data_IF_680916053893
#
_entry.id   IF_680916053893
#
_cell.length_a   1.000
_cell.length_b   1.000
_cell.length_c   1.000
_cell.angle_alpha   90.00
_cell.angle_beta   90.00
_cell.angle_gamma   90.00
#
_symmetry.space_group_name_H-M   'P 1'
#
loop_
_entity.id
_entity.type
_entity.pdbx_description
1 polymer ?
#
# COMPACT_ATOMS: atom_id res chain seq x y z
N UNK A 1 -9.25 -15.36 10.44
CA UNK A 1 -8.90 -15.12 11.57
C UNK A 1 -7.95 -14.48 11.53
N UNK A 2 -8.58 -12.63 12.18
CA UNK A 2 -7.89 -11.69 12.02
C UNK A 2 -6.55 -11.53 13.34
N UNK A 3 -5.82 -11.16 12.74
CA UNK A 3 -4.32 -11.04 13.64
C UNK A 3 -4.55 -9.72 14.70
N UNK A 4 -5.01 -10.35 16.20
CA UNK A 4 -4.39 -8.93 17.07
C UNK A 4 -3.51 -8.54 17.46
N UNK A 5 -2.50 -8.30 17.30
CA UNK A 5 -1.50 -7.49 18.65
C UNK A 5 -2.33 -7.36 19.84
N UNK A 6 -0.86 -8.33 20.78
CA UNK A 6 -1.24 -7.86 22.36
C UNK A 6 -1.17 -6.22 22.22
N UNK A 7 -1.81 -5.67 22.79
CA UNK A 7 -2.36 -4.48 23.36
C UNK A 7 -1.57 -3.58 24.85
N UNK A 8 -1.51 -2.39 25.12
CA UNK A 8 -0.66 -2.43 26.39
C UNK A 8 -1.43 -3.01 27.36
N UNK A 9 -2.60 -2.88 27.41
CA UNK A 9 -3.04 -3.19 28.53
C UNK A 9 -2.92 -4.86 29.01
N UNK A 10 -3.03 -5.73 27.84
CA UNK A 10 -2.49 -7.45 27.64
C UNK A 10 -1.86 -6.96 28.58
N UNK A 11 -0.28 -6.59 27.88
CA UNK A 11 0.78 -6.57 28.46
C UNK A 11 1.11 -6.18 29.91
N UNK A 12 0.26 -5.49 30.71
CA UNK A 12 0.25 -5.13 31.64
C UNK A 12 -0.23 -6.16 32.64
N UNK A 13 -1.39 -6.62 32.10
CA UNK A 13 -2.07 -7.77 32.91
C UNK A 13 -1.63 -9.13 32.62
N UNK A 14 -0.35 -9.26 31.55
CA UNK A 14 0.49 -9.90 31.67
C UNK A 14 1.99 -10.20 32.86
N UNK A 15 2.03 -9.15 33.09
CA UNK A 15 3.48 -8.55 33.79
C UNK A 15 2.72 -8.82 35.29
N UNK A 16 1.68 -8.51 35.57
CA UNK A 16 1.11 -8.65 37.18
C UNK A 16 0.88 -10.14 37.25
N UNK A 17 0.70 -10.44 36.23
CA UNK A 17 0.20 -12.19 35.89
C UNK A 17 1.37 -13.30 36.39
N UNK A 18 2.49 -12.41 35.48
CA UNK A 18 3.42 -13.52 35.49
C UNK A 18 4.63 -13.65 36.46
N UNK A 19 4.17 -12.28 37.59
CA UNK A 19 5.25 -12.70 38.81
C UNK A 19 4.37 -13.28 39.99
N UNK A 20 2.65 -13.60 39.79
CA UNK A 20 2.16 -14.53 40.99
C UNK A 20 2.73 -15.82 41.16
N UNK A 21 2.33 -16.49 42.02
CA UNK A 21 3.29 -18.02 42.10
C UNK A 21 1.95 -18.63 41.46
N UNK A 22 2.38 -19.97 40.48
CA UNK A 22 1.50 -20.71 39.88
C UNK A 22 1.12 -19.94 38.39
N UNK A 23 1.86 -19.19 38.54
CA UNK A 23 1.42 -18.28 36.44
C UNK A 23 1.74 -19.53 35.63
N UNK A 24 0.31 -19.80 34.43
CA UNK A 24 0.16 -20.58 33.31
C UNK A 24 -0.35 -20.06 32.50
N UNK A 25 0.51 -19.88 31.85
CA UNK A 25 0.73 -18.71 30.06
C UNK A 25 -1.03 -19.49 29.29
N UNK A 26 -0.81 -20.99 29.60
CA UNK A 26 -2.17 -20.98 28.60
C UNK A 26 -3.53 -20.53 29.65
N UNK A 27 -3.37 -20.63 30.50
CA UNK A 27 -4.69 -20.08 31.73
C UNK A 27 -4.86 -18.39 31.87
N UNK A 28 -3.72 -17.83 31.72
CA UNK A 28 -3.65 -16.15 31.06
C UNK A 28 -4.54 -16.20 29.57
N UNK A 29 -3.95 -17.00 28.61
CA UNK A 29 -4.21 -16.99 27.22
C UNK A 29 -5.44 -17.00 26.79
N UNK A 30 -6.32 -17.67 27.68
CA UNK A 30 -7.69 -18.07 27.38
C UNK A 30 -8.38 -17.02 28.51
N UNK A 31 -8.34 -16.50 29.26
CA UNK A 31 -8.54 -15.57 29.80
C UNK A 31 -8.39 -14.11 29.12
N UNK A 32 -7.96 -13.68 28.02
CA UNK A 32 -7.61 -12.80 26.95
C UNK A 32 -8.31 -13.16 26.18
N UNK A 33 -9.01 -14.61 25.79
CA UNK A 33 -9.12 -15.09 24.44
C UNK A 33 -8.00 -14.99 23.11
N UNK A 34 -6.78 -15.17 23.56
CA UNK A 34 -5.53 -15.27 22.63
C UNK A 34 -5.03 -16.75 23.11
N UNK A 35 -4.41 -17.02 21.39
CA UNK A 35 -3.88 -18.19 21.71
C UNK A 35 -2.74 -18.36 22.42
N UNK A 36 -2.30 -19.66 23.32
CA UNK A 36 -1.30 -19.70 24.39
C UNK A 36 0.03 -19.66 23.59
N UNK A 37 0.20 -20.11 22.58
CA UNK A 37 1.77 -19.66 21.40
C UNK A 37 2.16 -18.29 21.79
N UNK A 38 0.94 -16.92 21.13
CA UNK A 38 0.96 -15.68 21.68
C UNK A 38 2.04 -15.29 23.30
N UNK A 39 0.95 -15.89 23.79
CA UNK A 39 1.50 -15.27 25.25
C UNK A 39 3.31 -15.92 25.47
N UNK A 40 3.41 -17.00 24.85
CA UNK A 40 5.00 -17.48 24.94
C UNK A 40 5.82 -17.01 23.87
N UNK A 41 4.99 -16.71 23.06
CA UNK A 41 6.42 -15.81 22.27
C UNK A 41 6.34 -14.42 22.62
N UNK A 42 5.48 -14.01 23.17
CA UNK A 42 5.81 -12.62 24.18
C UNK A 42 7.12 -12.76 24.90
N UNK A 43 6.27 -13.77 25.78
CA UNK A 43 7.41 -13.49 27.49
C UNK A 43 9.11 -14.31 26.83
N UNK A 44 9.12 -15.74 25.80
CA UNK A 44 10.25 -15.91 25.35
C UNK A 44 11.29 -14.69 24.80
N UNK A 45 10.47 -13.51 23.81
CA UNK A 45 11.02 -12.62 23.11
C UNK A 45 11.65 -11.16 24.04
N UNK A 46 10.14 -10.51 24.80
CA UNK A 46 10.64 -9.23 25.82
C UNK A 46 11.12 -9.62 27.36
N UNK A 47 11.17 -10.88 28.18
CA UNK A 47 12.10 -11.09 28.98
C UNK A 47 13.33 -10.77 28.95
N UNK A 48 13.66 -10.25 30.33
CA UNK A 48 15.11 -10.24 30.23
C UNK A 48 15.35 -10.38 31.80
N UNK A 49 16.34 -11.77 32.04
CA UNK A 49 16.79 -12.26 33.04
C UNK A 49 15.20 -12.40 34.26
N UNK A 50 14.61 -13.39 32.94
CA UNK A 50 13.23 -14.28 33.49
C UNK A 50 12.15 -13.06 34.04
N UNK A 51 12.26 -12.27 34.31
CA UNK A 51 11.59 -11.11 34.36
C UNK A 51 10.70 -10.28 33.08
N UNK A 52 9.36 -10.15 33.04
CA UNK A 52 8.74 -9.77 31.80
C UNK A 52 8.09 -8.43 32.13
N UNK A 53 8.74 -7.20 31.62
CA UNK A 53 8.41 -6.11 31.69
C UNK A 53 7.40 -5.19 30.43
N UNK A 54 5.93 -5.01 30.84
CA UNK A 54 5.34 -4.59 29.91
C UNK A 54 5.71 -3.44 28.69
N UNK A 55 6.45 -2.53 29.86
CA UNK A 55 6.89 -1.23 28.86
C UNK A 55 7.95 -1.52 27.90
N UNK A 56 8.96 -2.39 28.40
CA UNK A 56 10.11 -2.54 27.71
C UNK A 56 9.17 -3.85 26.65
N UNK A 57 8.14 -4.35 26.48
CA UNK A 57 8.18 -5.40 25.68
C UNK A 57 7.14 -4.36 24.43
N UNK A 58 6.54 -3.41 24.82
CA UNK A 58 5.90 -2.45 24.24
C UNK A 58 6.80 -1.14 23.52
N UNK A 59 8.10 -1.13 24.05
CA UNK A 59 9.15 -0.39 23.55
C UNK A 59 9.69 -0.82 21.86
N UNK A 60 10.22 -2.30 22.66
CA UNK A 60 10.87 -3.34 21.52
C UNK A 60 9.92 -3.47 20.41
N UNK A 61 8.18 -3.79 20.64
CA UNK A 61 7.92 -3.71 19.58
C UNK A 61 7.33 -2.79 18.94
N UNK A 62 7.23 -1.78 18.85
CA UNK A 62 7.51 -0.45 18.22
C UNK A 62 8.62 -0.25 17.78
N UNK A 63 10.23 -0.36 18.59
CA UNK A 63 11.13 -0.07 17.98
C UNK A 63 11.17 -1.32 16.63
N UNK A 64 10.63 -2.59 17.06
CA UNK A 64 10.93 -3.83 15.78
C UNK A 64 10.36 -3.04 14.92
N UNK A 65 9.12 -2.59 14.91
CA UNK A 65 8.36 -1.81 13.95
C UNK A 65 8.67 -0.36 13.16
N UNK A 66 9.55 0.42 13.83
CA UNK A 66 10.34 1.53 13.48
C UNK A 66 11.19 0.77 12.66
N UNK A 67 11.95 -0.29 12.85
CA UNK A 67 13.14 -1.21 12.35
C UNK A 67 12.76 -1.42 11.12
N UNK A 68 11.49 -1.69 10.36
CA UNK A 68 11.38 -1.75 8.86
C UNK A 68 12.62 -1.86 8.10
N UNK A 69 13.36 -2.82 7.98
CA UNK A 69 14.22 -2.48 7.20
C UNK A 69 15.21 -1.84 6.17
N UNK A 70 15.09 -0.52 6.54
CA UNK A 70 15.50 0.43 5.40
C UNK A 70 17.46 -0.22 5.15
N UNK A 71 17.43 -0.86 4.34
CA UNK A 71 18.56 -1.47 3.38
C UNK A 71 19.62 -0.19 2.97
N UNK A 72 19.07 0.88 3.11
CA UNK A 72 19.82 2.07 2.34
C UNK A 72 19.73 3.07 3.72
N UNK A 73 20.64 3.73 4.33
CA UNK A 73 20.89 4.47 5.07
C UNK A 73 21.09 5.53 4.07
N UNK A 74 20.51 7.01 4.59
CA UNK A 74 20.64 8.39 3.62
C UNK A 74 22.18 8.91 3.54
N UNK A 75 23.18 8.71 5.09
CA UNK A 75 24.27 9.32 5.04
C UNK A 75 25.19 8.19 4.44
N UNK A 76 25.06 7.01 3.98
CA UNK A 76 25.76 6.38 3.84
C UNK A 76 26.60 6.30 2.21
N UNK A 77 27.89 5.89 2.26
CA UNK A 77 28.86 6.02 0.94
C UNK A 77 27.78 5.15 -0.20
N UNK A 78 27.22 4.35 -0.26
CA UNK A 78 26.50 3.52 -0.78
C UNK A 78 25.06 5.02 -1.59
N UNK A 79 24.25 5.57 -0.32
CA UNK A 79 23.73 6.50 -1.07
C UNK A 79 24.32 7.42 -1.67
N UNK A 80 25.38 8.57 -1.41
CA UNK A 80 25.84 9.34 -2.30
C UNK A 80 26.20 8.70 -3.65
N UNK A 81 26.58 7.36 -4.01
CA UNK A 81 26.69 6.76 -5.64
C UNK A 81 25.42 6.80 -5.94
N UNK A 82 24.56 6.22 -5.02
CA UNK A 82 23.22 5.99 -5.72
C UNK A 82 22.69 7.44 -5.94
N UNK A 83 22.82 8.63 -5.66
CA UNK A 83 22.50 10.31 -5.41
C UNK A 83 22.68 10.58 -7.19
N UNK A 84 24.43 10.43 -7.27
CA UNK A 84 25.02 11.06 -8.33
C UNK A 84 24.68 10.15 -9.57
N UNK A 85 24.82 8.43 -9.34
CA UNK A 85 24.25 7.98 -10.68
C UNK A 85 22.68 8.37 -11.38
N UNK A 86 22.04 8.75 -10.13
CA UNK A 86 20.48 9.11 -10.54
C UNK A 86 20.78 10.25 -11.02
N UNK A 87 21.56 10.64 -10.97
CA UNK A 87 21.84 12.56 -11.62
C UNK A 87 22.39 12.60 -12.99
N UNK A 88 22.97 11.28 -13.32
CA UNK A 88 23.92 10.87 -14.45
C UNK A 88 22.68 10.27 -15.16
N UNK A 89 21.18 10.15 -14.84
CA UNK A 89 19.82 10.14 -15.29
C UNK A 89 20.30 8.43 -15.41
N UNK A 90 20.62 7.53 -14.48
CA UNK A 90 20.51 5.96 -14.82
C UNK A 90 19.60 5.78 -13.78
N UNK A 91 18.64 4.58 -14.47
CA UNK A 91 17.49 4.26 -13.97
C UNK A 91 17.76 3.55 -12.50
N UNK A 92 16.95 3.33 -11.22
CA UNK A 92 17.33 2.48 -10.41
C UNK A 92 17.34 0.71 -10.65
N UNK A 93 16.66 0.14 -11.72
CA UNK A 93 17.32 -1.18 -11.82
C UNK A 93 18.63 -1.07 -12.65
N UNK A 94 18.87 -0.18 -13.83
CA UNK A 94 20.69 0.01 -14.27
C UNK A 94 21.48 -0.11 -12.77
N UNK A 95 20.87 0.77 -11.89
CA UNK A 95 21.75 1.27 -10.94
C UNK A 95 21.91 -0.25 -9.85
N UNK A 96 20.98 -0.76 -9.64
CA UNK A 96 20.98 -2.64 -8.62
C UNK A 96 21.70 -3.37 -9.23
N UNK A 97 21.43 -3.27 -10.75
CA UNK A 97 22.17 -4.36 -11.57
C UNK A 97 23.65 -4.32 -11.68
N UNK A 98 24.16 -2.77 -11.83
CA UNK A 98 25.14 -2.55 -11.66
C UNK A 98 25.68 -2.64 -10.66
N UNK A 99 25.62 -2.11 -8.85
CA UNK A 99 25.77 -2.71 -8.05
C UNK A 99 26.34 -4.37 -7.66
N UNK A 100 25.70 -5.21 -8.79
CA UNK A 100 25.87 -6.62 -8.44
C UNK A 100 27.22 -7.41 -9.34
N UNK A 101 27.50 -5.87 -9.89
CA UNK A 101 29.00 -6.57 -10.77
C UNK A 101 30.28 -5.79 -10.23
N UNK A 102 30.46 -5.00 -9.39
CA UNK A 102 31.37 -4.30 -8.64
C UNK A 102 32.08 -5.33 -7.71
N UNK A 103 33.21 -5.96 -8.81
CA UNK A 103 33.79 -6.47 -7.33
C UNK A 103 34.35 -6.08 -6.30
N UNK A 104 34.94 -4.83 -5.93
CA UNK A 104 35.18 -4.01 -4.99
C UNK A 104 34.10 -3.38 -3.99
N UNK A 105 32.54 -4.14 -4.31
CA UNK A 105 31.64 -3.57 -3.00
C UNK A 105 31.74 -4.85 -2.69
N UNK A 106 31.41 -4.67 -0.98
CA UNK A 106 31.34 -5.89 -0.21
C UNK A 106 29.67 -6.51 -0.37
N UNK A 107 29.50 -7.93 -0.49
CA UNK A 107 28.01 -8.16 -1.15
C UNK A 107 26.57 -8.34 -0.28
N UNK A 108 27.52 -7.63 0.93
CA UNK A 108 26.21 -7.38 1.95
C UNK A 108 25.85 -5.41 1.93
N UNK A 109 26.04 -4.81 0.70
CA UNK A 109 25.89 -3.55 0.11
C UNK A 109 24.87 -3.50 -1.21
N UNK A 110 24.72 -4.98 -1.16
CA UNK A 110 23.41 -4.87 -2.36
C UNK A 110 22.37 -4.29 -2.39
N UNK A 111 21.45 -3.26 -3.28
CA UNK A 111 20.35 -2.46 -2.62
C UNK A 111 19.65 -3.09 -4.00
N UNK A 112 18.00 -3.45 -3.51
CA UNK A 112 17.10 -3.67 -4.85
C UNK A 112 16.58 -2.19 -5.42
N UNK A 113 16.38 -2.55 -6.31
CA UNK A 113 15.48 -1.02 -7.64
C UNK A 113 14.66 -0.50 -6.43
N UNK A 114 13.77 -0.92 -6.04
CA UNK A 114 12.44 -1.24 -5.64
C UNK A 114 12.70 -0.57 -4.22
N UNK A 115 14.10 -0.92 -3.27
CA UNK A 115 14.41 -0.13 -2.15
C UNK A 115 14.92 1.20 -2.58
N UNK A 116 15.52 1.29 -3.31
CA UNK A 116 16.18 2.71 -3.89
C UNK A 116 15.00 3.66 -4.33
N UNK A 117 13.86 3.12 -4.74
CA UNK A 117 12.17 3.85 -5.20
C UNK A 117 11.60 4.29 -4.16
N UNK A 118 11.51 3.20 -3.07
CA UNK A 118 10.92 3.60 -1.70
C UNK A 118 11.87 4.37 -0.97
N UNK A 119 13.15 4.56 -0.93
CA UNK A 119 13.60 5.28 -0.03
C UNK A 119 13.69 6.79 -0.54
N UNK A 120 13.79 7.01 -1.71
CA UNK A 120 13.53 8.47 -2.83
C UNK A 120 12.60 9.11 -2.18
N UNK A 121 11.18 8.05 -2.32
CA UNK A 121 9.89 8.28 -2.22
C UNK A 121 9.91 9.00 -0.53
N UNK A 122 10.34 8.27 0.23
CA UNK A 122 10.47 8.73 1.54
C UNK A 122 11.16 9.33 2.12
N UNK A 123 11.94 10.20 1.62
CA UNK A 123 13.03 11.47 1.36
C UNK A 123 11.60 12.50 2.18
N UNK A 124 12.36 13.40 3.25
CA UNK A 124 11.64 14.49 3.16
C UNK A 124 11.37 15.64 2.40
N UNK A 125 10.30 16.62 2.09
CA UNK A 125 10.02 17.38 1.18
C UNK A 125 11.18 18.34 0.89
N UNK A 126 11.98 18.58 0.40
CA UNK A 126 13.27 19.24 0.20
C UNK A 126 13.45 19.30 -1.49
N UNK A 127 14.55 20.07 -1.81
CA UNK A 127 14.89 20.48 -3.13
C UNK A 127 15.46 18.79 -3.81
N UNK A 128 16.70 18.39 -2.91
CA UNK A 128 17.02 17.03 -2.96
C UNK A 128 15.65 16.16 -3.38
N UNK A 129 15.02 15.79 -2.83
CA UNK A 129 13.69 14.86 -3.48
C UNK A 129 13.06 15.10 -4.85
N UNK A 130 12.86 16.88 -4.78
CA UNK A 130 12.66 17.29 -6.10
C UNK A 130 13.44 16.80 -7.30
N UNK A 131 14.81 17.18 -7.06
CA UNK A 131 15.74 17.06 -7.89
C UNK A 131 15.83 15.52 -8.35
N UNK A 132 16.06 15.17 -7.19
CA UNK A 132 16.40 12.89 -7.89
C UNK A 132 14.88 12.76 -8.51
N UNK A 133 13.52 13.67 -8.15
CA UNK A 133 12.80 12.59 -8.85
C UNK A 133 12.41 13.08 -10.19
N UNK A 134 12.98 14.56 -10.31
CA UNK A 134 13.33 14.47 -11.86
C UNK A 134 14.39 13.80 -13.00
N UNK A 135 14.84 13.80 -12.40
CA UNK A 135 16.17 12.99 -12.90
C UNK A 135 15.42 11.42 -13.06
N UNK A 136 14.80 10.65 -12.30
CA UNK A 136 13.93 9.97 -12.77
C UNK A 136 13.39 9.27 -13.94
N UNK A 137 13.48 8.74 -14.91
CA UNK A 137 12.26 8.59 -15.74
C UNK A 137 11.39 7.97 -15.59
N UNK A 138 10.19 8.37 -15.12
CA UNK A 138 8.87 8.02 -14.94
C UNK A 138 8.20 8.55 -15.68
N UNK A 139 8.31 7.34 -16.71
CA UNK A 139 6.60 7.23 -17.61
C UNK A 139 5.59 7.25 -15.80
N UNK A 140 4.76 8.43 -15.81
CA UNK A 140 3.92 8.05 -14.76
C UNK A 140 3.00 7.28 -15.76
N UNK A 141 2.76 6.23 -16.27
CA UNK A 141 1.60 5.24 -16.58
C UNK A 141 0.78 5.35 -15.66
N UNK A 142 -0.54 6.38 -15.56
CA UNK A 142 -1.39 6.45 -14.82
C UNK A 142 -1.57 4.87 -14.36
N UNK A 143 -1.65 4.14 -13.47
CA UNK A 143 -2.06 2.55 -13.75
C UNK A 143 -3.83 2.67 -14.07
N UNK A 144 -3.70 2.25 -15.44
CA UNK A 144 -5.66 2.05 -15.43
C UNK A 144 -6.03 1.10 -14.25
N UNK A 145 -6.78 1.78 -13.55
CA UNK A 145 -7.91 1.05 -12.63
C UNK A 145 -8.04 -0.74 -13.23
N UNK A 146 -7.59 -1.66 -12.37
CA UNK A 146 -8.37 -2.97 -12.62
C UNK A 146 -9.37 -2.26 -12.16
N UNK A 147 -10.49 -3.04 -13.42
CA UNK A 147 -11.42 -2.08 -13.58
C UNK A 147 -11.64 -1.43 -15.19
N UNK A 148 -11.52 -2.59 -16.18
CA UNK A 148 -11.98 -2.35 -17.07
C UNK A 148 -13.31 -1.48 -17.07
N UNK A 149 -13.48 0.02 -17.58
CA UNK A 149 -15.28 0.02 -18.17
C UNK A 149 -15.88 -1.00 -18.27
N UNK A 150 -16.08 -2.22 -18.13
CA UNK A 150 -17.24 -2.92 -18.72
C UNK A 150 -17.54 -1.77 -20.38
N UNK A 151 -16.92 -2.74 -21.03
CA UNK A 151 -17.67 -2.28 -22.95
C UNK A 151 -19.02 -2.37 -21.88
N UNK A 152 -20.24 -1.78 -22.13
CA UNK A 152 -20.97 -2.17 -21.80
C UNK A 152 -21.93 -2.92 -22.75
N UNK A 153 -22.02 -4.65 -21.89
CA UNK A 153 -22.18 -5.74 -22.56
C UNK A 153 -23.28 -5.14 -23.66
N UNK A 154 -22.92 -5.07 -24.99
CA UNK A 154 -23.26 -4.83 -26.23
C UNK A 154 -24.84 -5.41 -26.04
N UNK A 155 -25.72 -4.03 -26.24
CA UNK A 155 -26.85 -4.46 -26.16
C UNK A 155 -27.94 -5.21 -26.67
N UNK A 156 -27.21 -6.52 -26.36
CA UNK A 156 -28.33 -7.49 -27.02
C UNK A 156 -30.02 -7.08 -27.05
N UNK A 157 -30.93 -6.93 -28.13
CA UNK A 157 -32.15 -6.84 -28.36
C UNK A 157 -32.34 -5.34 -28.13
N UNK A 158 -31.34 -4.27 -28.96
CA UNK A 158 -31.96 -3.16 -29.36
C UNK A 158 -32.93 -2.97 -30.29
N UNK A 159 -34.38 -3.17 -30.24
CA UNK A 159 -35.32 -2.74 -31.62
C UNK A 159 -34.65 -1.55 -32.04
N UNK A 160 -34.51 -1.11 -33.08
CA UNK A 160 -33.79 -0.12 -33.73
C UNK A 160 -35.38 0.31 -33.93
N UNK A 161 -35.23 2.12 -33.77
CA UNK A 161 -36.44 3.19 -34.41
C UNK A 161 -37.50 3.13 -35.49
N UNK A 162 -36.79 1.88 -36.86
CA UNK A 162 -37.29 1.77 -37.61
C UNK A 162 -38.51 0.21 -36.94
N UNK A 163 -38.32 0.01 -36.25
CA UNK A 163 -39.69 -1.38 -35.64
C UNK A 163 -40.48 -1.32 -35.13
N UNK A 164 -40.63 0.10 -34.68
CA UNK A 164 -41.80 0.90 -33.96
C UNK A 164 -42.98 0.95 -34.69
N UNK A 165 -43.99 0.41 -33.84
CA UNK A 165 -45.26 0.57 -34.40
C UNK A 165 -45.83 2.05 -35.18
N UNK A 166 -46.60 1.76 -36.10
CA UNK A 166 -47.05 2.83 -37.09
C UNK A 166 -47.56 4.08 -36.02
N UNK A 167 -48.80 3.83 -35.14
CA UNK A 167 -49.53 4.17 -34.40
C UNK A 167 -48.51 5.31 -33.61
N UNK A 168 -47.35 5.08 -33.20
CA UNK A 168 -46.22 6.18 -32.76
C UNK A 168 -45.71 7.46 -33.49
N UNK A 169 -45.82 6.90 -34.85
CA UNK A 169 -45.74 8.55 -35.75
C UNK A 169 -46.32 9.16 -35.75
N UNK A 170 -47.77 9.45 -35.56
CA UNK A 170 -49.10 9.88 -35.62
C UNK A 170 -48.83 11.00 -34.01
N UNK A 171 -48.15 10.54 -32.95
CA UNK A 171 -47.75 11.12 -32.17
C UNK A 171 -48.91 12.02 -30.84
N UNK A 172 -49.93 11.01 -31.28
CA UNK A 172 -51.63 11.58 -31.00
C UNK A 172 -51.89 11.24 -29.25
N UNK A 173 -51.20 10.34 -29.12
CA UNK A 173 -51.10 9.84 -27.46
C UNK A 173 -50.20 10.35 -26.99
N UNK A 174 -50.46 10.65 -25.48
CA UNK A 174 -49.30 11.02 -24.43
C UNK A 174 -49.08 9.62 -23.84
N UNK A 175 -47.54 9.92 -24.36
CA UNK A 175 -46.56 8.58 -24.51
C UNK A 175 -45.97 8.22 -25.70
N UNK A 176 -46.45 8.71 -26.31
CA UNK A 176 -45.62 8.62 -27.95
C UNK A 176 -45.16 9.67 -28.09
N UNK A 177 -44.57 11.07 -28.03
CA UNK A 177 -43.57 11.76 -27.45
C UNK A 177 -42.26 11.88 -27.21
N UNK A 178 -41.28 11.93 -28.39
CA UNK A 178 -40.10 11.42 -27.99
C UNK A 178 -39.70 12.76 -28.46
N UNK A 179 -38.76 12.61 -27.22
CA UNK A 179 -37.43 13.98 -26.96
C UNK A 179 -36.38 13.65 -27.72
N UNK A 180 -35.53 14.88 -28.43
CA UNK A 180 -33.91 14.33 -29.07
C UNK A 180 -33.28 15.11 -27.32
N UNK A 181 -31.78 14.24 -27.56
CA UNK A 181 -31.09 14.56 -26.66
C UNK A 181 -29.85 15.46 -27.54
N UNK A 182 -29.56 16.61 -27.42
CA UNK A 182 -28.42 17.12 -27.72
C UNK A 182 -27.33 17.37 -26.83
N UNK A 183 -25.83 16.07 -26.98
CA UNK A 183 -24.88 16.48 -26.99
C UNK A 183 -23.96 17.50 -27.36
N UNK A 184 -23.10 18.12 -26.68
CA UNK A 184 -22.50 19.05 -26.95
C UNK A 184 -20.97 18.34 -26.70
N UNK A 185 -19.67 19.58 -27.25
CA UNK A 185 -18.52 18.80 -27.98
C UNK A 185 -17.86 18.29 -26.92
N UNK A 186 -17.31 16.93 -27.18
CA UNK A 186 -16.52 15.80 -25.85
C UNK A 186 -18.06 15.49 -24.95
N UNK A 187 -19.07 15.48 -25.14
CA UNK A 187 -20.24 15.06 -24.10
C UNK A 187 -19.97 15.84 -23.14
N UNK A 188 -19.35 17.20 -23.03
CA UNK A 188 -19.08 18.07 -21.98
C UNK A 188 -20.65 19.22 -21.15
N UNK A 189 -21.73 18.92 -22.29
CA UNK A 189 -22.93 19.11 -22.25
C UNK A 189 -23.73 18.65 -22.88
N UNK A 190 -25.16 18.65 -22.49
CA UNK A 190 -26.05 18.29 -22.81
C UNK A 190 -27.44 19.02 -22.80
N UNK A 191 -28.27 19.07 -23.95
CA UNK A 191 -29.72 19.60 -23.72
C UNK A 191 -30.79 18.55 -24.16
N UNK A 192 -32.04 18.16 -23.37
CA UNK A 192 -33.13 17.82 -23.94
C UNK A 192 -34.07 19.04 -24.77
N UNK A 193 -34.70 18.58 -26.05
CA UNK A 193 -35.54 19.12 -26.98
C UNK A 193 -36.95 18.78 -26.88
N UNK A 194 -38.21 18.92 -26.17
CA UNK A 194 -39.42 18.25 -26.59
C UNK A 194 -40.29 18.79 -27.50
#
# INVERSE_FOLDING_TARGET
MSYHHLNFEDRTALMLESRKEGFSARKFAELIKRHPSTIYRELKRNSINDVYQARYASDNTFARRRRGHRKLKIDSILWKFIVEAIRCLWSPQQIAKRLKTFPDLDQTMNVSHTTIYSTIRALPKGEMKKDLLSCLRHENKKRKANGEPKKDSILQDIKTIHERPAEVQERKIPGHWEADLIKGKDNKSSIATL
#
